data_IF_310370573671
#
_entry.id   IF_310370573671
#
_cell.length_a   1.000
_cell.length_b   1.000
_cell.length_c   1.000
_cell.angle_alpha   90.00
_cell.angle_beta   90.00
_cell.angle_gamma   90.00
#
_symmetry.space_group_name_H-M   'P 1'
#
loop_
_entity.id
_entity.type
_entity.pdbx_description
1 polymer ?
#
# COMPACT_ATOMS: atom_id res chain seq x y z
N UNK A 1 -17.56 1.13 27.85
CA UNK A 1 -17.52 0.72 26.31
C UNK A 1 -16.17 0.24 26.44
N UNK A 2 -15.71 -0.93 25.84
CA UNK A 2 -14.77 -1.74 25.62
C UNK A 2 -14.13 -1.43 24.20
N UNK A 3 -13.01 -0.11 24.07
CA UNK A 3 -12.46 -0.45 23.18
C UNK A 3 -11.76 -1.86 22.63
N UNK A 4 -12.33 -2.75 22.13
CA UNK A 4 -11.61 -3.85 21.38
C UNK A 4 -10.21 -3.33 20.32
N UNK A 5 -8.90 -2.88 21.45
CA UNK A 5 -7.95 -3.17 19.83
C UNK A 5 -8.02 -4.48 19.74
N UNK A 6 -8.37 -4.24 18.05
CA UNK A 6 -8.06 -5.89 17.18
C UNK A 6 -6.65 -5.30 17.54
N UNK A 7 -6.17 -6.91 17.95
CA UNK A 7 -4.62 -7.68 17.98
C UNK A 7 -3.88 -7.33 16.91
N UNK A 8 -2.90 -6.88 16.65
CA UNK A 8 -1.75 -6.30 15.63
C UNK A 8 -1.53 -7.65 15.31
N UNK A 9 -1.17 -7.98 14.14
CA UNK A 9 -0.83 -9.39 13.61
C UNK A 9 0.36 -9.39 13.05
N UNK A 10 1.42 -10.09 14.13
CA UNK A 10 2.81 -10.51 14.01
C UNK A 10 3.14 -11.42 12.62
N UNK A 11 4.43 -10.86 12.27
CA UNK A 11 4.37 -11.49 10.82
C UNK A 11 6.14 -11.40 10.33
N UNK A 12 6.91 -12.65 10.10
CA UNK A 12 8.57 -12.49 9.70
C UNK A 12 8.49 -11.47 8.79
N UNK A 13 7.88 -10.95 7.93
CA UNK A 13 8.71 -10.55 6.66
C UNK A 13 7.25 -9.94 6.00
N UNK A 14 7.55 -8.59 5.46
CA UNK A 14 6.87 -7.59 5.03
C UNK A 14 6.96 -7.67 3.71
N UNK A 15 6.32 -7.65 2.52
CA UNK A 15 6.74 -7.37 1.40
C UNK A 15 5.80 -6.13 0.94
N UNK A 16 6.73 -4.88 0.73
CA UNK A 16 5.87 -3.47 0.30
C UNK A 16 6.43 -3.15 -1.58
N UNK A 17 5.21 -2.82 -2.44
CA UNK A 17 5.49 -2.13 -3.52
C UNK A 17 5.02 -0.72 -3.74
N UNK A 18 5.71 -0.02 -4.20
CA UNK A 18 5.42 1.43 -4.21
C UNK A 18 5.75 1.85 -5.86
N UNK A 19 4.74 2.54 -6.26
CA UNK A 19 4.77 2.75 -7.87
C UNK A 19 4.36 4.67 -8.13
N UNK A 20 4.82 5.05 -9.33
CA UNK A 20 3.59 6.31 -9.90
C UNK A 20 3.02 6.35 -10.88
N UNK A 21 1.73 6.44 -10.73
CA UNK A 21 0.67 6.29 -12.64
C UNK A 21 0.00 7.83 -12.67
N UNK A 22 1.13 8.70 -14.15
CA UNK A 22 0.71 9.57 -14.37
C UNK A 22 -0.88 9.70 -15.29
N UNK A 23 -1.99 10.25 -14.18
CA UNK A 23 -3.14 10.09 -15.15
C UNK A 23 -3.68 11.96 -15.59
N UNK A 24 -4.03 11.25 -17.17
CA UNK A 24 -4.58 12.53 -17.30
C UNK A 24 -6.07 12.87 -16.88
N UNK A 25 -6.41 14.28 -15.78
CA UNK A 25 -7.29 14.65 -15.10
C UNK A 25 -8.42 15.68 -15.96
N UNK A 26 -9.33 15.41 -15.45
CA UNK A 26 -11.05 15.93 -16.35
C UNK A 26 -11.19 17.26 -14.83
N UNK A 27 -11.82 18.06 -14.92
CA UNK A 27 -12.55 19.12 -13.99
C UNK A 27 -14.15 18.23 -14.42
N UNK A 28 -14.97 18.58 -13.30
CA UNK A 28 -16.64 17.98 -13.63
C UNK A 28 -17.01 18.47 -14.68
N UNK A 29 -16.60 19.42 -15.80
CA UNK A 29 -16.88 19.92 -16.64
C UNK A 29 -16.68 19.26 -17.98
N UNK A 30 -15.25 18.34 -17.77
CA UNK A 30 -15.01 17.11 -18.75
C UNK A 30 -13.54 18.12 -19.19
N UNK A 31 -13.34 19.96 -18.56
CA UNK A 31 -12.35 20.16 -19.35
C UNK A 31 -10.83 19.56 -19.17
N UNK A 32 -9.93 19.43 -19.84
CA UNK A 32 -8.39 19.26 -19.53
C UNK A 32 -8.03 19.91 -18.39
N UNK A 33 -7.53 18.93 -17.51
CA UNK A 33 -6.22 19.85 -16.42
C UNK A 33 -4.95 19.40 -16.54
N UNK A 34 -4.64 19.46 -15.14
CA UNK A 34 -3.00 19.09 -15.25
C UNK A 34 -2.81 17.79 -14.96
N UNK A 35 -2.03 17.40 -15.68
CA UNK A 35 -1.66 15.82 -14.98
C UNK A 35 -1.44 15.83 -13.70
N UNK A 36 -2.20 14.41 -12.90
CA UNK A 36 -1.69 14.11 -11.42
C UNK A 36 -1.16 12.88 -11.30
N UNK A 37 0.24 12.73 -10.86
CA UNK A 37 0.28 11.36 -10.23
C UNK A 37 -0.36 10.74 -9.32
N UNK A 38 -0.93 9.85 -9.20
CA UNK A 38 -1.36 8.95 -8.80
C UNK A 38 -0.44 7.84 -7.98
N UNK A 39 -0.26 7.93 -6.89
CA UNK A 39 0.80 7.14 -6.18
C UNK A 39 0.33 5.91 -5.41
N UNK A 40 0.47 4.72 -5.89
CA UNK A 40 -0.18 3.36 -5.60
C UNK A 40 1.08 2.80 -4.82
N UNK A 41 0.54 1.82 -3.54
CA UNK A 41 0.87 1.04 -2.29
C UNK A 41 0.48 -0.01 -2.33
N UNK A 42 1.29 -1.42 -2.60
CA UNK A 42 1.07 -2.42 -2.41
C UNK A 42 1.65 -2.91 -1.45
N UNK A 43 0.78 -3.77 -0.09
CA UNK A 43 1.52 -4.51 0.70
C UNK A 43 0.95 -6.18 1.13
N UNK A 44 2.04 -7.28 1.17
CA UNK A 44 1.47 -8.55 1.28
C UNK A 44 2.38 -9.44 1.85
N UNK A 45 1.59 -10.31 2.66
CA UNK A 45 2.60 -11.39 3.40
C UNK A 45 3.45 -12.30 2.80
N UNK A 46 3.50 -12.41 1.17
CA UNK A 46 3.90 -13.72 0.25
C UNK A 46 2.56 -13.92 -0.14
N UNK A 47 3.25 -15.05 -0.95
CA UNK A 47 2.04 -15.66 -1.97
C UNK A 47 1.34 -17.14 -1.95
N UNK A 48 0.54 -17.56 -1.71
CA UNK A 48 -0.10 -19.21 -2.15
C UNK A 48 0.49 -19.87 -3.37
N UNK A 49 0.76 -20.85 -3.67
CA UNK A 49 1.56 -21.86 -4.91
C UNK A 49 0.82 -22.18 -5.47
N UNK A 50 -0.79 -22.08 -4.99
CA UNK A 50 -1.94 -22.74 -5.60
C UNK A 50 -2.91 -22.13 -6.02
N UNK A 51 -3.49 -22.17 -7.45
CA UNK A 51 -4.86 -22.18 -8.52
C UNK A 51 -4.15 -22.12 -9.36
N UNK A 52 -3.63 -23.39 -9.88
CA UNK A 52 -3.75 -23.56 -11.84
C UNK A 52 -3.08 -22.79 -12.39
N UNK A 53 -1.74 -22.49 -12.27
CA UNK A 53 -0.77 -21.13 -12.92
C UNK A 53 -0.74 -19.76 -12.53
N UNK A 54 -1.64 -19.50 -10.99
CA UNK A 54 -1.80 -18.14 -10.83
C UNK A 54 -1.36 -18.01 -9.13
N UNK A 55 -0.30 -17.67 -8.52
CA UNK A 55 0.04 -17.14 -7.14
C UNK A 55 -0.76 -16.47 -6.99
N UNK A 56 -1.53 -16.35 -5.73
CA UNK A 56 -2.03 -15.64 -5.38
C UNK A 56 -1.65 -15.01 -4.01
N UNK A 57 -1.45 -13.56 -4.09
CA UNK A 57 -0.95 -12.97 -2.96
C UNK A 57 -1.55 -12.86 -1.48
N UNK A 58 -1.12 -12.99 -0.62
CA UNK A 58 -1.64 -13.45 0.84
C UNK A 58 -1.74 -12.08 1.72
N UNK A 59 -2.78 -12.00 2.41
CA UNK A 59 -2.75 -10.70 3.21
C UNK A 59 -2.94 -9.00 2.23
N UNK A 60 -3.12 -9.13 0.95
CA UNK A 60 -2.79 -8.24 0.12
C UNK A 60 -3.61 -7.38 0.60
N UNK A 61 -2.98 -6.04 1.11
CA UNK A 61 -3.67 -4.80 1.42
C UNK A 61 -3.01 -3.33 0.67
N UNK A 62 -3.95 -2.45 -0.33
CA UNK A 62 -4.01 -1.47 -1.35
C UNK A 62 -3.65 -0.22 -0.50
N UNK A 63 -2.94 0.56 -0.66
CA UNK A 63 -3.31 1.95 -0.65
C UNK A 63 -3.00 3.00 -2.05
N UNK A 64 -3.91 4.02 -2.41
CA UNK A 64 -3.88 4.63 -3.61
C UNK A 64 -4.17 5.95 -2.99
N UNK A 65 -3.57 7.28 -3.41
CA UNK A 65 -4.00 8.34 -3.51
C UNK A 65 -3.20 9.32 -4.29
N UNK A 66 -3.44 10.80 -4.37
CA UNK A 66 -3.00 12.08 -5.20
C UNK A 66 -2.31 12.98 -4.30
N UNK A 67 -2.74 12.67 -3.05
CA UNK A 67 -1.98 13.61 -2.00
C UNK A 67 -0.47 13.95 -2.33
N UNK A 68 0.75 14.62 -2.21
CA UNK A 68 2.01 14.96 -2.00
C UNK A 68 2.49 13.72 -1.42
N UNK A 69 3.89 13.57 -1.75
CA UNK A 69 4.43 12.38 -1.20
C UNK A 69 4.88 11.95 -0.01
N UNK A 70 5.23 12.71 0.88
CA UNK A 70 5.07 13.00 2.33
C UNK A 70 3.75 12.23 3.22
N UNK A 71 2.64 12.72 2.43
CA UNK A 71 1.25 12.47 2.86
C UNK A 71 1.19 11.14 2.75
N UNK A 72 1.46 11.38 1.82
CA UNK A 72 1.22 9.65 1.41
C UNK A 72 2.18 8.54 2.18
N UNK A 73 3.48 8.86 1.84
CA UNK A 73 4.31 7.90 3.38
C UNK A 73 3.41 7.86 4.65
N UNK A 74 3.58 9.11 5.38
CA UNK A 74 2.66 9.06 6.13
C UNK A 74 1.34 8.08 6.68
N UNK A 75 0.70 8.07 5.62
CA UNK A 75 -0.65 6.81 5.40
C UNK A 75 -0.53 5.87 4.97
N UNK A 76 0.66 5.82 4.31
CA UNK A 76 0.96 4.24 4.28
C UNK A 76 1.48 3.60 5.46
N UNK A 77 2.54 4.12 5.95
CA UNK A 77 2.73 3.61 7.59
C UNK A 77 2.26 3.64 8.73
N UNK A 78 1.25 4.52 8.75
CA UNK A 78 -0.26 4.36 9.51
C UNK A 78 -1.53 2.94 9.05
N UNK A 79 -1.00 2.62 8.34
CA UNK A 79 -1.84 1.52 7.35
C UNK A 79 -0.97 0.64 7.53
N UNK A 80 0.12 0.63 7.49
CA UNK A 80 1.10 -0.86 8.25
C UNK A 80 0.60 -0.79 9.89
N UNK A 81 1.16 0.27 10.59
CA UNK A 81 0.97 -0.49 12.25
C UNK A 81 -0.19 -0.58 12.38
N UNK A 82 -1.89 -0.01 11.79
CA UNK A 82 -3.16 -0.57 11.63
C UNK A 82 -3.04 -2.01 12.26
N UNK A 83 -2.39 -2.42 10.72
CA UNK A 83 -2.45 -4.09 10.90
C UNK A 83 -1.49 -5.11 11.18
N UNK A 84 -0.28 -4.76 11.67
CA UNK A 84 0.88 -5.33 11.96
C UNK A 84 1.24 -4.62 12.79
N UNK A 85 1.75 -6.15 13.98
CA UNK A 85 2.95 -5.09 15.13
C UNK A 85 4.76 -4.88 14.36
N UNK A 86 4.57 -4.01 14.30
CA UNK A 86 5.60 -3.20 13.28
C UNK A 86 6.80 -3.39 14.19
N UNK A 87 6.99 -3.55 15.53
CA UNK A 87 8.05 -4.05 16.16
C UNK A 87 9.01 -5.43 16.14
N UNK A 88 7.81 -6.15 15.81
CA UNK A 88 7.68 -7.83 15.72
C UNK A 88 8.28 -8.22 13.63
N UNK A 89 8.38 -7.25 13.41
CA UNK A 89 8.61 -7.51 11.84
C UNK A 89 9.85 -7.48 11.54
N UNK A 90 10.54 -8.59 11.20
CA UNK A 90 12.02 -8.65 10.73
C UNK A 90 12.98 -8.06 9.96
N UNK A 91 11.91 -8.23 8.80
CA UNK A 91 12.59 -7.90 7.54
C UNK A 91 11.45 -7.03 6.63
N UNK A 92 11.17 -6.00 6.04
CA UNK A 92 10.90 -5.11 5.04
C UNK A 92 11.29 -5.64 3.78
N UNK A 93 10.63 -5.83 2.43
CA UNK A 93 11.16 -5.78 1.22
C UNK A 93 10.20 -4.54 0.72
N UNK A 94 10.71 -3.82 0.54
CA UNK A 94 10.17 -2.66 -0.04
C UNK A 94 10.70 -1.98 -1.79
N UNK A 95 10.40 -2.93 -2.66
CA UNK A 95 10.04 -2.68 -4.14
C UNK A 95 9.66 -1.31 -4.38
N UNK A 96 10.16 -0.46 -5.78
CA UNK A 96 9.90 0.58 -6.23
C UNK A 96 10.56 1.90 -6.94
N UNK A 97 10.27 2.49 -8.16
CA UNK A 97 11.38 3.50 -8.69
C UNK A 97 10.34 4.31 -8.36
N UNK A 98 9.23 4.24 -7.83
CA UNK A 98 8.40 5.81 -7.82
C UNK A 98 7.82 5.76 -6.46
N UNK A 99 8.31 7.12 -5.86
CA UNK A 99 7.69 7.27 -4.46
C UNK A 99 8.50 8.84 -4.29
N UNK A 100 9.09 9.68 -4.70
CA UNK A 100 9.74 11.10 -4.58
C UNK A 100 8.39 12.10 -4.01
#
# INVERSE_FOLDING_TARGET
MQTGRKEKKIIPVLFEEMDGIWLHMQDSSHKRMKKQEMKVFTMYEGWDKDQQRRSTLVGKTMLAGMEPSRLFHEKREALIEKKYDVDEIQQRILNGDGGS
#
